data_IF_277024465536
#
_entry.id   IF_277024465536
#
_cell.length_a   1.000
_cell.length_b   1.000
_cell.length_c   1.000
_cell.angle_alpha   90.00
_cell.angle_beta   90.00
_cell.angle_gamma   90.00
#
_symmetry.space_group_name_H-M   'P 1'
#
loop_
_entity.id
_entity.type
_entity.pdbx_description
1 polymer ?
#
# COMPACT_ATOMS: atom_id res chain seq x y z
N UNK A 1 -3.86 6.93 25.47
CA UNK A 1 -3.92 6.84 24.87
C UNK A 1 -4.02 7.02 24.00
N UNK A 2 -3.87 6.18 24.55
CA UNK A 2 -3.92 6.81 23.38
C UNK A 2 -3.37 6.14 23.04
N UNK A 3 -2.75 5.78 23.58
CA UNK A 3 -3.15 5.55 22.73
C UNK A 3 -3.01 5.69 22.38
N UNK A 4 -3.39 5.54 22.40
CA UNK A 4 -2.93 4.89 21.85
C UNK A 4 -3.43 4.97 21.13
N UNK A 5 -3.61 4.71 21.64
CA UNK A 5 -3.77 4.30 21.28
C UNK A 5 -4.48 3.97 20.25
N UNK A 6 -4.64 4.46 20.11
CA UNK A 6 -4.58 3.99 19.53
C UNK A 6 -5.77 3.81 18.93
N UNK A 7 -6.13 3.34 18.80
CA UNK A 7 -6.27 3.00 18.62
C UNK A 7 -6.55 2.47 17.36
N UNK A 8 -6.73 2.15 17.15
CA UNK A 8 -7.29 1.51 15.97
C UNK A 8 -7.30 0.15 15.54
N UNK A 9 -8.03 -0.67 15.49
CA UNK A 9 -8.12 -1.79 15.81
C UNK A 9 -7.98 -2.40 14.40
N UNK A 10 -8.18 -2.01 13.43
CA UNK A 10 -7.63 -2.62 12.56
C UNK A 10 -6.58 -3.54 12.33
N UNK A 11 -6.81 -3.71 13.53
CA UNK A 11 -4.96 -3.35 13.78
C UNK A 11 -4.58 -4.89 14.31
N UNK A 12 -5.15 -5.90 14.18
CA UNK A 12 -4.09 -7.19 14.82
C UNK A 12 -2.71 -7.14 13.58
N UNK A 13 -2.95 -6.24 12.83
CA UNK A 13 -1.43 -6.42 12.00
C UNK A 13 -0.70 -5.42 12.11
N UNK A 14 -1.19 -4.17 12.93
CA UNK A 14 -0.61 -3.08 13.41
C UNK A 14 -0.28 -3.21 14.75
N UNK A 15 -0.78 -4.22 15.75
CA UNK A 15 -0.24 -4.42 17.15
C UNK A 15 0.86 -5.58 16.59
N UNK A 16 0.90 -6.32 15.65
CA UNK A 16 1.79 -7.42 15.52
C UNK A 16 3.18 -6.31 14.85
N UNK A 17 2.79 -5.26 14.36
CA UNK A 17 4.09 -4.72 13.87
C UNK A 17 4.58 -4.07 14.81
N UNK A 18 4.03 -3.04 15.70
CA UNK A 18 4.18 -2.20 16.63
C UNK A 18 4.89 -3.39 18.06
N UNK A 19 4.54 -4.52 17.84
CA UNK A 19 5.79 -5.34 18.85
C UNK A 19 6.79 -5.52 18.16
N UNK A 20 7.72 -5.33 17.19
CA UNK A 20 8.92 -5.36 16.90
C UNK A 20 9.33 -3.69 17.25
N UNK A 21 10.91 -3.29 17.65
CA UNK A 21 11.30 -2.44 17.84
C UNK A 21 11.06 -1.46 16.58
N UNK A 22 12.25 -2.30 16.00
CA UNK A 22 12.43 -0.93 14.10
C UNK A 22 10.93 -1.08 14.05
N UNK A 23 9.68 -1.63 13.65
CA UNK A 23 8.64 -1.57 12.87
C UNK A 23 7.71 -0.32 13.90
N UNK A 24 8.06 -0.96 15.47
CA UNK A 24 7.31 0.67 16.60
C UNK A 24 7.64 1.77 16.16
N UNK A 25 9.26 1.79 15.58
CA UNK A 25 9.65 3.21 15.31
C UNK A 25 9.61 3.50 13.91
N UNK A 26 9.48 3.12 12.93
CA UNK A 26 8.91 3.03 11.80
C UNK A 26 7.36 3.61 11.78
N UNK A 27 6.55 2.71 12.51
CA UNK A 27 4.89 3.57 12.75
C UNK A 27 4.91 4.93 13.63
N UNK A 28 5.98 4.83 14.48
CA UNK A 28 6.27 6.08 14.81
C UNK A 28 6.54 7.54 14.04
N UNK A 29 7.33 7.19 12.83
CA UNK A 29 7.54 8.04 12.02
C UNK A 29 6.92 8.29 11.00
N UNK A 30 5.89 6.98 10.33
CA UNK A 30 4.65 7.82 9.58
C UNK A 30 4.06 8.64 10.43
N UNK A 31 3.16 8.24 11.77
CA UNK A 31 2.41 9.08 11.87
C UNK A 31 2.62 10.72 12.10
N UNK A 32 4.23 10.85 12.64
CA UNK A 32 4.67 11.70 13.09
C UNK A 32 4.41 12.62 11.56
N UNK A 33 5.00 12.01 10.44
CA UNK A 33 5.12 12.32 8.88
C UNK A 33 3.61 12.63 8.80
N UNK A 34 2.73 12.19 9.11
CA UNK A 34 0.97 12.93 8.53
C UNK A 34 0.87 13.63 9.83
N UNK A 35 1.30 13.97 10.64
CA UNK A 35 0.51 14.84 11.92
C UNK A 35 1.27 16.36 11.17
N UNK A 36 2.63 16.00 10.28
CA UNK A 36 2.79 16.90 10.24
C UNK A 36 2.44 17.79 8.69
N UNK A 37 1.23 17.63 8.26
CA UNK A 37 1.33 17.00 6.96
C UNK A 37 1.61 16.43 5.60
N UNK A 38 2.16 15.37 6.24
CA UNK A 38 2.32 14.52 5.02
C UNK A 38 4.01 14.28 4.60
N UNK A 39 4.06 14.18 3.44
CA UNK A 39 5.59 13.77 3.21
C UNK A 39 6.33 14.94 2.72
N UNK A 40 7.60 15.09 2.70
CA UNK A 40 8.24 16.52 2.21
C UNK A 40 8.17 16.95 0.55
N UNK A 41 7.03 16.01 -0.11
CA UNK A 41 7.05 16.73 -1.81
C UNK A 41 4.95 16.14 -1.68
N UNK A 42 4.87 17.18 -2.59
CA UNK A 42 3.24 17.10 -3.00
C UNK A 42 2.48 15.88 -3.21
N UNK A 43 1.93 14.50 -2.39
CA UNK A 43 1.58 13.25 -3.43
C UNK A 43 -0.07 13.51 -2.52
N UNK A 44 -1.04 13.04 -3.55
CA UNK A 44 -2.32 12.82 -2.97
C UNK A 44 -2.75 12.31 -3.43
N UNK A 45 -3.18 11.17 -2.15
CA UNK A 45 -3.70 10.25 -2.44
C UNK A 45 -5.67 10.35 -2.04
N UNK A 46 -6.19 10.03 -3.06
CA UNK A 46 -7.95 9.59 -2.79
C UNK A 46 -8.43 9.00 -2.35
N UNK A 47 -7.46 7.56 -1.17
CA UNK A 47 -8.45 6.88 -0.73
C UNK A 47 -6.99 5.81 0.17
N UNK A 48 -7.88 5.53 1.37
CA UNK A 48 -6.83 4.10 2.25
C UNK A 48 -7.46 3.48 1.74
N UNK A 49 -6.40 2.25 2.31
CA UNK A 49 -6.54 0.69 2.37
C UNK A 49 -7.92 0.31 2.92
N UNK A 50 -8.47 0.82 3.99
CA UNK A 50 -9.50 0.74 4.32
C UNK A 50 -10.70 0.88 4.02
N UNK A 51 -11.06 2.14 3.21
CA UNK A 51 -11.70 2.96 2.08
C UNK A 51 -11.91 1.94 1.29
N UNK A 52 -11.10 1.61 0.33
CA UNK A 52 -11.23 0.58 -0.68
C UNK A 52 -11.73 -0.87 -0.44
N UNK A 53 -11.27 -1.41 0.71
CA UNK A 53 -11.73 -2.55 1.77
C UNK A 53 -13.33 -2.18 1.64
N UNK A 54 -13.50 -1.10 1.97
CA UNK A 54 -14.95 -1.37 2.28
C UNK A 54 -16.29 -0.84 1.21
N UNK A 55 -15.65 -0.41 0.37
CA UNK A 55 -16.28 -0.04 -1.40
C UNK A 55 -16.09 -0.96 -2.06
N UNK A 56 -14.95 -1.62 -2.45
CA UNK A 56 -15.19 -2.68 -3.38
C UNK A 56 -14.89 -4.50 -2.57
N UNK A 57 -15.02 -4.78 -1.46
CA UNK A 57 -14.99 -6.03 -0.59
C UNK A 57 -15.92 -6.61 -1.09
N UNK A 58 -16.90 -6.44 -1.98
CA UNK A 58 -17.78 -7.96 -2.36
C UNK A 58 -17.37 -8.26 -3.92
N UNK A 59 -16.54 -7.55 -4.25
CA UNK A 59 -15.85 -7.62 -5.83
C UNK A 59 -15.85 -9.72 -5.71
N UNK A 60 -15.87 -9.99 -6.75
CA UNK A 60 -15.98 -11.71 -7.39
C UNK A 60 -14.44 -11.34 -7.28
N UNK A 61 -13.81 -12.68 -7.35
CA UNK A 61 -12.45 -12.75 -7.59
C UNK A 61 -12.30 -12.89 -8.87
N UNK A 62 -11.36 -11.68 -9.82
CA UNK A 62 -10.64 -11.67 -10.94
C UNK A 62 -11.46 -10.47 -11.09
N UNK A 63 -12.68 -10.07 -10.71
CA UNK A 63 -13.03 -8.64 -11.06
C UNK A 63 -12.36 -7.74 -11.05
N UNK A 64 -12.98 -6.63 -12.21
CA UNK A 64 -12.03 -5.31 -12.11
C UNK A 64 -13.35 -4.41 -12.33
N UNK A 65 -12.98 -3.33 -11.12
CA UNK A 65 -13.90 -2.78 -10.78
C UNK A 65 -14.35 -1.42 -12.01
N UNK A 66 -13.24 -1.08 -12.62
CA UNK A 66 -13.29 -0.51 -13.65
C UNK A 66 -13.14 1.24 -12.98
N UNK A 67 -12.73 1.46 -11.51
CA UNK A 67 -12.26 2.60 -10.54
C UNK A 67 -11.01 2.81 -10.52
N UNK A 68 -10.37 3.46 -11.02
CA UNK A 68 -9.27 4.42 -10.73
C UNK A 68 -8.57 4.84 -8.71
N UNK A 69 -7.83 4.20 -8.21
CA UNK A 69 -7.60 4.68 -6.79
C UNK A 69 -6.10 5.04 -7.04
N UNK A 70 -5.63 6.20 -5.60
CA UNK A 70 -4.12 6.60 -5.48
C UNK A 70 -4.24 6.68 -4.07
N UNK A 71 -3.00 5.30 -3.74
CA UNK A 71 -2.79 5.10 -2.56
C UNK A 71 -1.59 5.25 -1.91
N UNK A 72 -1.09 5.76 -0.66
CA UNK A 72 0.29 6.21 -0.22
C UNK A 72 0.65 5.74 0.58
N UNK A 73 1.71 4.84 1.03
CA UNK A 73 2.18 4.05 2.20
C UNK A 73 3.27 3.85 2.59
N UNK A 74 3.33 2.52 3.22
CA UNK A 74 4.71 2.30 3.12
C UNK A 74 4.59 0.49 2.78
N UNK A 75 5.58 0.35 1.27
CA UNK A 75 5.15 -0.56 0.80
C UNK A 75 6.42 -1.77 2.00
N UNK A 76 5.59 -3.22 1.65
CA UNK A 76 6.28 -4.32 2.53
C UNK A 76 6.16 -5.32 1.75
N UNK A 77 6.67 -6.58 1.86
CA UNK A 77 6.39 -8.06 1.23
C UNK A 77 6.41 -8.40 -0.34
N UNK A 78 7.45 -7.64 -0.87
CA UNK A 78 7.48 -7.51 -2.46
C UNK A 78 7.79 -9.05 -2.86
N UNK A 79 6.69 -9.16 -4.23
CA UNK A 79 7.72 -10.84 -4.58
C UNK A 79 7.00 -11.27 -5.82
N UNK A 80 8.15 -11.09 -6.82
CA UNK A 80 8.33 -11.39 -8.09
C UNK A 80 7.66 -12.52 -8.39
N UNK A 81 7.09 -12.74 -9.92
CA UNK A 81 6.79 -14.04 -10.18
C UNK A 81 6.06 -14.16 -11.52
N UNK A 82 7.39 -14.05 -12.21
CA UNK A 82 7.47 -13.68 -13.58
C UNK A 82 7.37 -12.60 -14.16
N UNK A 83 6.50 -11.91 -15.25
CA UNK A 83 5.55 -11.14 -15.57
C UNK A 83 4.74 -10.22 -14.53
N UNK A 84 4.53 -11.00 -13.03
CA UNK A 84 3.78 -9.71 -12.42
C UNK A 84 4.66 -9.87 -10.73
N UNK A 85 4.27 -9.01 -10.20
CA UNK A 85 4.53 -9.34 -9.11
C UNK A 85 3.87 -8.39 -7.80
N UNK A 86 4.24 -8.46 -6.54
CA UNK A 86 3.01 -8.51 -5.70
C UNK A 86 3.65 -7.74 -4.91
N UNK A 87 2.88 -6.49 -3.63
CA UNK A 87 3.82 -5.83 -2.40
C UNK A 87 2.38 -5.86 -1.65
N UNK A 88 2.62 -5.33 -0.75
CA UNK A 88 1.50 -4.52 0.39
C UNK A 88 1.62 -3.69 0.82
N UNK A 89 0.93 -2.70 0.55
CA UNK A 89 0.54 -1.61 0.80
C UNK A 89 -0.17 -0.74 2.08
N UNK A 90 0.98 -0.49 3.62
CA UNK A 90 0.49 -0.39 4.35
C UNK A 90 0.19 0.94 4.75
N UNK A 91 -0.72 1.59 5.21
CA UNK A 91 -0.96 2.63 5.31
C UNK A 91 -1.77 2.92 6.97
N UNK A 92 -2.17 4.31 7.61
CA UNK A 92 -2.60 4.04 8.53
C UNK A 92 -3.80 3.32 8.88
N UNK A 93 -4.32 3.41 8.00
CA UNK A 93 -5.91 2.79 8.19
C UNK A 93 -5.75 1.11 7.92
N UNK A 94 -4.66 0.76 7.66
CA UNK A 94 -4.40 -0.99 7.12
C UNK A 94 -3.87 -1.34 6.11
N UNK A 95 -3.78 -2.27 5.31
CA UNK A 95 -3.11 -2.61 4.31
C UNK A 95 -4.07 -3.19 2.93
N UNK A 96 -3.17 -2.65 1.49
CA UNK A 96 -4.08 -3.30 0.50
C UNK A 96 -2.94 -3.97 -0.15
N UNK A 97 -3.45 -4.61 -1.24
CA UNK A 97 -2.09 -5.45 -2.16
C UNK A 97 -2.18 -4.90 -3.32
N UNK A 98 -0.48 -4.67 -3.79
CA UNK A 98 -0.46 -4.33 -5.14
C UNK A 98 -0.04 -5.14 -5.95
N UNK A 99 -1.27 -5.02 -7.34
CA UNK A 99 -0.58 -6.05 -8.46
C UNK A 99 0.04 -5.14 -9.48
N UNK A 100 0.68 -5.74 -9.57
CA UNK A 100 1.79 -5.07 -10.66
C UNK A 100 1.68 -6.04 -11.64
N UNK A 101 1.49 -5.60 -13.03
CA UNK A 101 1.72 -6.25 -14.13
C UNK A 101 2.66 -5.71 -15.28
N UNK A 102 4.10 -6.73 -15.79
CA UNK A 102 4.51 -6.03 -16.80
C UNK A 102 4.47 -5.42 -17.76
N UNK A 103 3.10 -6.18 -18.14
CA UNK A 103 2.27 -5.45 -19.46
C UNK A 103 1.41 -3.98 -19.61
N UNK A 104 1.20 -3.54 -17.85
CA UNK A 104 0.41 -2.45 -17.85
C UNK A 104 1.44 -1.43 -17.43
N UNK A 105 2.38 -1.42 -16.45
CA UNK A 105 3.24 -0.75 -16.25
C UNK A 105 4.52 -0.60 -16.87
N UNK A 106 4.54 -1.19 -17.66
CA UNK A 106 5.99 -1.90 -19.10
C UNK A 106 7.35 -2.13 -18.01
N UNK A 107 8.57 -2.87 -18.94
CA UNK A 107 9.97 -3.22 -18.45
C UNK A 107 10.64 -2.17 -17.41
N UNK A 108 10.34 -0.82 -17.45
CA UNK A 108 11.33 0.24 -17.16
C UNK A 108 10.26 0.18 -15.83
N UNK A 109 9.35 0.25 -15.35
CA UNK A 109 8.34 0.64 -14.69
C UNK A 109 8.36 -1.05 -13.64
N UNK A 110 8.28 -1.78 -13.90
CA UNK A 110 8.48 -3.43 -13.44
C UNK A 110 9.44 -3.29 -12.32
N UNK A 111 10.84 -2.73 -13.56
CA UNK A 111 12.06 -3.10 -12.66
C UNK A 111 12.68 -2.22 -11.78
N UNK A 112 12.31 -0.94 -11.83
CA UNK A 112 12.30 0.55 -10.77
C UNK A 112 11.10 -0.29 -9.56
N UNK A 113 10.09 -1.26 -9.83
CA UNK A 113 9.16 -2.13 -8.83
C UNK A 113 10.12 -2.84 -8.23
N UNK A 114 10.49 -3.75 -8.87
CA UNK A 114 11.50 -4.71 -8.03
C UNK A 114 12.82 -4.34 -7.50
N UNK A 115 13.10 -3.01 -7.77
CA UNK A 115 14.42 -2.73 -7.26
C UNK A 115 13.64 -1.96 -5.98
N UNK A 116 12.62 -1.91 -5.36
CA UNK A 116 12.55 -1.10 -3.93
C UNK A 116 12.51 -1.90 -3.34
N UNK A 117 12.85 -1.36 -1.90
CA UNK A 117 13.18 -2.13 -0.89
C UNK A 117 12.15 -2.12 0.29
N UNK A 118 11.77 -3.44 0.91
CA UNK A 118 10.32 -3.11 1.80
C UNK A 118 10.85 -2.17 2.87
N UNK A 119 9.81 -1.30 3.37
CA UNK A 119 10.21 -0.27 4.10
C UNK A 119 10.23 1.13 3.56
N UNK A 120 10.23 1.45 1.83
CA UNK A 120 10.30 2.03 1.77
C UNK A 120 8.64 2.76 1.18
N UNK A 121 8.81 4.44 1.27
CA UNK A 121 7.33 4.95 1.25
C UNK A 121 6.58 5.54 -0.10
N UNK A 122 5.92 4.65 -0.63
CA UNK A 122 5.27 5.00 -2.04
C UNK A 122 4.15 5.86 -1.96
N UNK A 123 3.83 6.45 -3.50
CA UNK A 123 2.56 6.14 -3.88
C UNK A 123 2.63 5.68 -5.19
N UNK A 124 0.92 5.45 -4.88
CA UNK A 124 0.70 4.11 -6.50
C UNK A 124 -0.73 4.71 -6.94
N UNK A 125 -0.77 4.83 -7.99
CA UNK A 125 -2.27 4.48 -8.74
C UNK A 125 -2.13 3.77 -9.55
N UNK A 126 -3.41 3.03 -9.99
CA UNK A 126 -3.89 2.28 -10.96
C UNK A 126 -5.70 1.72 -10.14
N UNK A 127 -5.67 0.61 -11.27
CA UNK A 127 -7.32 0.47 -10.94
C UNK A 127 -7.53 -0.79 -9.60
N UNK A 128 -8.38 -0.46 -8.93
CA UNK A 128 -8.70 -1.68 -8.31
C UNK A 128 -9.34 -2.59 -8.63
N UNK A 129 -9.19 -3.55 -8.23
CA UNK A 129 -9.07 -4.79 -8.74
C UNK A 129 -9.23 -6.11 -7.64
N UNK A 130 -9.84 -7.63 -8.40
CA UNK A 130 -9.57 -8.80 -7.00
C UNK A 130 -8.95 -9.17 -8.03
N UNK A 131 -7.93 -9.79 -6.89
CA UNK A 131 -7.04 -11.43 -7.97
C UNK A 131 -7.91 -12.29 -7.68
N UNK A 132 -7.43 -13.34 -8.43
CA UNK A 132 -7.87 -14.84 -9.00
C UNK A 132 -8.40 -15.67 -7.57
N UNK A 133 -7.30 -14.94 -6.56
CA UNK A 133 -7.81 -15.70 -5.39
C UNK A 133 -8.57 -14.79 -4.58
N UNK A 134 -8.57 -13.67 -4.94
CA UNK A 134 -9.65 -12.98 -3.72
C UNK A 134 -9.52 -12.19 -3.43
N UNK A 135 -7.88 -11.61 -3.61
CA UNK A 135 -7.23 -10.50 -2.65
C UNK A 135 -7.68 -9.10 -3.32
N UNK A 136 -7.99 -8.26 -2.72
CA UNK A 136 -8.23 -6.63 -3.45
C UNK A 136 -7.13 -6.22 -3.59
N UNK A 137 -6.96 -5.36 -4.65
CA UNK A 137 -6.23 -4.67 -4.75
C UNK A 137 -5.66 -3.92 -5.51
N UNK A 138 -4.61 -2.90 -5.70
CA UNK A 138 -4.55 -1.79 -6.74
C UNK A 138 -3.56 -2.44 -7.78
N UNK A 139 -4.21 -2.29 -9.05
CA UNK A 139 -3.21 -3.10 -10.11
C UNK A 139 -2.77 -1.49 -10.54
N UNK A 140 -1.66 -1.09 -10.30
CA UNK A 140 -0.73 0.46 -10.17
C UNK A 140 -0.17 -0.15 -11.75
N UNK A 141 -0.69 1.29 -12.20
CA UNK A 141 -0.22 1.87 -13.54
C UNK A 141 1.04 2.96 -13.77
N UNK A 142 1.37 3.03 -12.41
CA UNK A 142 1.81 3.98 -11.71
C UNK A 142 2.31 4.14 -10.40
N UNK A 143 3.84 4.69 -10.33
CA UNK A 143 4.19 4.86 -8.78
C UNK A 143 5.10 6.01 -8.60
N UNK A 144 5.16 6.71 -7.16
CA UNK A 144 6.53 7.74 -7.01
C UNK A 144 7.05 7.39 -5.70
N UNK A 145 8.60 7.13 -5.80
CA UNK A 145 8.55 6.84 -4.46
C UNK A 145 9.07 8.05 -3.65
N UNK A 146 8.46 7.81 -2.86
CA UNK A 146 7.85 9.26 -1.43
C UNK A 146 9.04 9.47 -0.34
N UNK A 147 9.72 8.28 0.00
CA UNK A 147 10.68 8.09 1.07
C UNK A 147 11.54 7.11 1.05
N UNK A 148 13.10 7.08 0.77
CA UNK A 148 13.68 5.84 0.84
C UNK A 148 13.65 5.31 2.27
N UNK A 149 13.87 4.20 2.68
CA UNK A 149 14.10 3.69 3.37
C UNK A 149 15.46 3.96 4.30
#
# INVERSE_FOLDING_TARGET
>A
MTDAQDATPELDHASSLESHPLTAARLARYRQIMEDGGFPYSFERDATASELHERFGDLEPGAESGEQATVAGRLMNTREMGKLAFGVLADVSGMIQLFVDKRVLGDEGFEAFIDLDSGDWIGASGEVITSKRGELSVRIDSFTLLQKL
#
